data_IF_555248113669
#
_entry.id   IF_555248113669
#
_cell.length_a   1.000
_cell.length_b   1.000
_cell.length_c   1.000
_cell.angle_alpha   90.00
_cell.angle_beta   90.00
_cell.angle_gamma   90.00
#
_symmetry.space_group_name_H-M   'P 1'
#
loop_
_entity.id
_entity.type
_entity.pdbx_description
1 polymer ?
#
# COMPACT_ATOMS: atom_id res chain seq x y z
N UNK A 1 -36.24 -7.63 -8.55
CA UNK A 1 -35.59 -9.17 -7.89
C UNK A 1 -34.41 -9.79 -8.36
N UNK A 2 -33.17 -8.79 -9.31
CA UNK A 2 -32.07 -9.07 -9.66
C UNK A 2 -31.26 -8.80 -8.74
N UNK A 3 -31.03 -7.63 -8.12
CA UNK A 3 -30.40 -7.27 -6.50
C UNK A 3 -30.15 -8.08 -5.85
N UNK A 4 -30.87 -8.92 -5.21
CA UNK A 4 -30.91 -9.87 -4.27
C UNK A 4 -29.83 -10.90 -4.67
N UNK A 5 -29.82 -11.69 -5.64
CA UNK A 5 -29.50 -12.53 -6.27
C UNK A 5 -27.66 -11.78 -6.46
N UNK A 6 -27.56 -10.71 -7.38
CA UNK A 6 -25.90 -10.27 -7.48
C UNK A 6 -25.28 -10.49 -6.03
N UNK A 7 -26.14 -10.00 -5.11
CA UNK A 7 -25.71 -9.26 -3.56
C UNK A 7 -25.11 -11.18 -2.81
N UNK A 8 -26.42 -12.39 -3.34
CA UNK A 8 -25.85 -13.26 -2.92
C UNK A 8 -24.78 -14.30 -3.15
N UNK A 9 -24.79 -14.01 -4.75
CA UNK A 9 -23.59 -15.03 -5.43
C UNK A 9 -22.31 -14.16 -4.82
N UNK A 10 -22.33 -12.86 -5.03
CA UNK A 10 -20.99 -11.87 -4.12
C UNK A 10 -20.60 -12.44 -2.68
N UNK A 11 -21.75 -12.66 -1.92
CA UNK A 11 -21.12 -13.13 -0.67
C UNK A 11 -20.74 -14.47 -0.35
N UNK A 12 -21.31 -15.12 -1.55
CA UNK A 12 -21.06 -16.98 -1.75
C UNK A 12 -19.64 -16.82 -1.48
N UNK A 13 -18.77 -16.12 -2.56
CA UNK A 13 -17.75 -16.19 -3.27
C UNK A 13 -16.74 -15.61 -2.15
N UNK A 14 -17.15 -14.71 -1.84
CA UNK A 14 -16.06 -14.19 -0.28
C UNK A 14 -16.36 -15.44 0.78
N UNK A 15 -17.53 -16.00 1.05
CA UNK A 15 -17.00 -16.59 1.96
C UNK A 15 -16.58 -17.94 1.75
N UNK A 16 -16.02 -18.23 0.65
CA UNK A 16 -15.17 -19.80 -0.36
C UNK A 16 -13.89 -18.78 -0.23
N UNK A 17 -13.65 -17.48 -0.01
CA UNK A 17 -12.47 -17.39 -0.24
C UNK A 17 -11.47 -17.18 1.47
N UNK A 18 -12.55 -16.97 2.52
CA UNK A 18 -12.01 -16.79 3.66
C UNK A 18 -11.91 -18.21 4.47
N UNK A 19 -13.35 -18.96 3.68
CA UNK A 19 -13.16 -20.18 4.84
C UNK A 19 -12.10 -21.40 4.14
N UNK A 20 -11.59 -21.65 3.33
CA UNK A 20 -10.76 -22.50 3.13
C UNK A 20 -9.11 -21.76 3.82
N UNK A 21 -9.19 -21.97 4.84
CA UNK A 21 -8.15 -21.86 5.88
C UNK A 21 -8.14 -23.24 6.99
N UNK A 22 -7.97 -23.91 6.32
CA UNK A 22 -8.06 -25.32 7.28
C UNK A 22 -6.68 -26.25 6.19
N UNK A 23 -5.56 -27.01 7.44
CA UNK A 23 -4.87 -27.95 7.35
C UNK A 23 -4.07 -28.12 6.89
N UNK A 24 -3.01 -27.09 5.98
CA UNK A 24 -1.84 -27.29 4.83
C UNK A 24 -1.02 -26.35 5.19
N UNK A 25 -0.98 -25.75 6.06
CA UNK A 25 0.20 -24.47 6.54
C UNK A 25 1.28 -24.92 7.74
N UNK A 26 1.73 -26.63 7.41
CA UNK A 26 3.05 -26.29 7.98
C UNK A 26 4.25 -26.87 6.55
N UNK A 27 4.21 -25.79 5.98
CA UNK A 27 5.30 -26.12 5.03
C UNK A 27 6.37 -24.48 4.65
N UNK A 28 6.88 -23.68 5.02
CA UNK A 28 7.56 -23.08 4.84
C UNK A 28 9.27 -22.72 5.76
N UNK A 29 9.42 -24.06 5.96
CA UNK A 29 10.60 -23.99 7.00
C UNK A 29 11.44 -25.43 7.12
N UNK A 30 11.52 -26.64 5.84
CA UNK A 30 12.58 -27.45 6.21
C UNK A 30 12.76 -27.30 4.61
N UNK A 31 13.95 -26.74 3.86
CA UNK A 31 14.82 -27.04 2.45
C UNK A 31 15.58 -26.22 2.35
N UNK A 32 16.31 -25.51 3.76
CA UNK A 32 17.73 -25.37 3.05
C UNK A 32 18.33 -25.45 4.48
N UNK A 33 18.71 -26.84 4.23
CA UNK A 33 19.70 -26.93 5.39
C UNK A 33 19.75 -28.71 4.83
N UNK A 34 20.43 -28.80 3.27
CA UNK A 34 20.92 -30.40 3.13
C UNK A 34 21.76 -30.03 1.81
N UNK A 35 23.11 -29.09 2.24
CA UNK A 35 24.61 -29.32 1.65
C UNK A 35 25.39 -29.52 2.28
N UNK A 36 27.03 -29.75 1.70
CA UNK A 36 28.09 -29.53 2.26
C UNK A 36 28.51 -30.16 4.14
N UNK A 37 28.14 -31.19 3.67
CA UNK A 37 29.41 -32.01 4.66
C UNK A 37 30.86 -31.61 4.49
N UNK A 38 31.64 -31.12 5.04
CA UNK A 38 33.24 -30.80 4.89
C UNK A 38 33.12 -31.21 6.25
N UNK A 39 34.19 -31.95 6.28
CA UNK A 39 34.86 -32.80 7.68
C UNK A 39 35.93 -31.68 8.20
N UNK A 40 36.14 -31.52 9.79
CA UNK A 40 36.96 -30.82 10.17
C UNK A 40 37.22 -30.69 12.01
N UNK A 41 38.14 -31.17 12.97
CA UNK A 41 38.18 -31.34 13.48
C UNK A 41 39.18 -30.22 14.86
N UNK A 42 39.09 -29.56 15.38
CA UNK A 42 39.63 -29.77 16.64
C UNK A 42 38.91 -29.09 18.38
N UNK A 43 38.83 -29.62 19.08
CA UNK A 43 38.89 -29.09 20.81
C UNK A 43 38.06 -28.62 20.99
N UNK A 44 38.23 -28.63 23.13
CA UNK A 44 37.18 -28.36 23.68
C UNK A 44 37.21 -27.92 24.67
N UNK A 45 36.27 -26.40 24.37
CA UNK A 45 35.69 -25.16 25.80
C UNK A 45 34.91 -24.94 26.14
N UNK A 46 33.95 -25.16 27.28
CA UNK A 46 32.63 -24.38 27.70
C UNK A 46 31.66 -25.22 27.72
N UNK A 47 31.37 -26.34 28.29
CA UNK A 47 29.92 -26.69 28.75
C UNK A 47 29.71 -25.53 30.37
N UNK A 48 28.14 -24.65 29.76
CA UNK A 48 27.35 -24.51 30.96
C UNK A 48 26.41 -23.47 30.44
N UNK A 49 24.96 -24.05 30.79
CA UNK A 49 23.97 -23.50 30.88
C UNK A 49 22.82 -23.49 29.90
N UNK A 50 21.78 -25.05 29.69
CA UNK A 50 20.88 -24.68 30.03
C UNK A 50 19.80 -24.05 30.09
N UNK A 51 19.81 -22.54 29.28
CA UNK A 51 18.51 -21.68 30.01
C UNK A 51 17.72 -21.64 28.72
N UNK A 52 16.73 -21.98 28.48
CA UNK A 52 15.67 -21.86 27.39
C UNK A 52 14.95 -20.96 27.65
N UNK A 53 15.43 -19.74 26.92
CA UNK A 53 14.52 -18.31 26.20
C UNK A 53 14.05 -18.67 25.11
N UNK A 54 12.38 -18.72 24.86
CA UNK A 54 12.05 -18.71 23.82
C UNK A 54 12.77 -16.84 23.30
N UNK A 55 13.89 -16.93 22.49
CA UNK A 55 14.34 -15.90 21.77
C UNK A 55 12.93 -15.74 20.65
N UNK A 56 11.99 -15.20 20.75
CA UNK A 56 11.60 -14.52 19.16
C UNK A 56 12.68 -13.94 18.30
N UNK A 57 12.94 -15.00 17.62
CA UNK A 57 13.53 -14.52 16.36
C UNK A 57 12.62 -13.49 15.52
N UNK A 58 13.09 -12.27 16.22
CA UNK A 58 12.74 -10.73 15.17
C UNK A 58 13.37 -10.84 14.41
N UNK A 59 13.14 -11.19 13.09
CA UNK A 59 13.93 -11.27 11.59
C UNK A 59 13.27 -9.57 11.04
N UNK A 60 14.32 -9.03 12.06
CA UNK A 60 14.78 -7.49 10.87
C UNK A 60 15.18 -7.51 10.16
N UNK A 61 14.48 -8.36 8.76
CA UNK A 61 14.60 -7.80 7.46
C UNK A 61 14.50 -6.76 7.67
N UNK A 62 15.47 -6.05 7.96
CA UNK A 62 16.18 -4.82 7.22
C UNK A 62 16.39 -4.48 5.56
N UNK A 63 15.66 -4.79 4.81
CA UNK A 63 15.77 -5.17 3.26
C UNK A 63 14.63 -4.15 2.54
N UNK A 64 15.55 -3.10 2.18
CA UNK A 64 15.24 -2.34 1.16
C UNK A 64 14.56 -1.23 1.81
N UNK A 65 15.26 0.47 1.80
CA UNK A 65 13.87 1.55 2.15
C UNK A 65 12.75 1.50 1.99
N UNK A 66 11.75 1.08 2.98
CA UNK A 66 10.27 1.30 2.65
C UNK A 66 9.85 2.93 3.05
N UNK A 67 9.35 3.52 2.04
CA UNK A 67 8.96 5.54 1.91
C UNK A 67 7.82 4.90 3.01
N UNK A 68 7.15 3.98 3.10
CA UNK A 68 5.84 3.47 3.23
C UNK A 68 5.59 3.76 4.65
N UNK A 69 4.08 3.37 5.19
CA UNK A 69 3.29 2.63 6.03
C UNK A 69 2.37 1.22 5.68
N UNK A 70 3.43 0.53 4.80
CA UNK A 70 2.71 -1.04 4.69
C UNK A 70 2.62 -1.56 5.75
N UNK A 71 2.89 -1.67 6.89
CA UNK A 71 2.27 -2.41 7.97
C UNK A 71 2.61 -1.71 9.38
N UNK A 72 1.05 -2.25 10.03
CA UNK A 72 0.75 -1.68 11.46
C UNK A 72 1.77 -1.33 12.41
N UNK A 73 3.23 -2.25 12.33
CA UNK A 73 4.49 -1.58 13.64
C UNK A 73 5.11 -0.12 12.26
N UNK A 74 4.95 -0.20 10.96
CA UNK A 74 5.41 1.03 10.31
C UNK A 74 4.56 1.82 11.20
N UNK A 75 3.25 1.74 11.05
CA UNK A 75 2.26 2.95 11.66
C UNK A 75 2.57 3.02 13.27
N UNK A 76 3.35 2.31 13.86
CA UNK A 76 3.25 2.61 15.58
C UNK A 76 1.70 2.19 16.15
N UNK A 77 0.93 1.76 16.11
CA UNK A 77 0.13 1.19 16.31
C UNK A 77 -1.19 2.30 16.22
N UNK A 78 -1.46 3.03 14.69
CA UNK A 78 -1.67 4.06 14.48
C UNK A 78 -1.46 5.30 14.55
N UNK A 79 -0.89 5.68 15.70
CA UNK A 79 -0.06 6.98 15.94
C UNK A 79 0.87 7.48 14.59
N UNK A 80 1.16 7.05 13.23
CA UNK A 80 1.39 7.34 11.93
C UNK A 80 0.45 7.44 11.05
N UNK A 81 -0.74 7.07 11.38
CA UNK A 81 -1.91 6.89 10.54
C UNK A 81 -2.63 5.70 10.27
N UNK A 82 -3.47 5.26 9.46
CA UNK A 82 -4.13 3.67 9.09
C UNK A 82 -2.81 3.07 7.99
N UNK A 83 -2.83 2.29 8.16
CA UNK A 83 -1.80 1.41 7.30
C UNK A 83 -2.69 0.78 6.17
N UNK A 84 -1.31 0.74 5.25
CA UNK A 84 -2.24 -0.07 3.92
C UNK A 84 -2.85 -1.55 4.52
N UNK A 85 -2.26 -2.35 5.43
CA UNK A 85 -3.13 -3.72 5.89
C UNK A 85 -4.53 -3.10 6.91
N UNK A 86 -4.01 -2.16 7.60
CA UNK A 86 -5.19 -1.68 8.28
C UNK A 86 -6.36 -1.24 7.53
N UNK A 87 -6.16 -0.31 6.54
CA UNK A 87 -7.09 -0.23 4.90
C UNK A 87 -7.71 -1.25 4.80
N UNK A 88 -7.15 -2.09 4.70
CA UNK A 88 -7.62 -3.56 3.85
C UNK A 88 -8.22 -4.29 5.05
N UNK A 89 -7.70 -4.74 6.48
CA UNK A 89 -8.58 -5.45 7.09
C UNK A 89 -10.17 -4.51 7.68
N UNK A 90 -10.13 -3.17 7.48
CA UNK A 90 -11.16 -2.13 7.88
C UNK A 90 -12.38 -2.24 6.98
N UNK A 91 -11.75 -2.45 5.61
CA UNK A 91 -12.57 -2.99 4.55
C UNK A 91 -13.33 -4.07 4.32
N UNK A 92 -12.51 -5.00 4.64
CA UNK A 92 -12.91 -6.18 4.62
C UNK A 92 -13.69 -6.77 5.81
N UNK A 93 -13.34 -6.05 6.75
CA UNK A 93 -14.17 -6.39 8.08
C UNK A 93 -16.00 -5.66 7.69
N UNK A 94 -15.59 -4.25 7.52
CA UNK A 94 -17.41 -3.82 6.95
C UNK A 94 -17.83 -3.97 5.67
N UNK A 95 -17.11 -5.11 4.82
CA UNK A 95 -17.75 -5.92 3.84
C UNK A 95 -18.74 -7.40 4.29
N UNK A 96 -17.63 -7.64 5.52
CA UNK A 96 -18.14 -8.99 6.40
C UNK A 96 -19.82 -8.36 7.21
N UNK A 97 -19.32 -7.94 8.27
CA UNK A 97 -20.47 -7.40 8.71
C UNK A 97 -21.80 -6.71 7.62
N UNK A 98 -21.38 -6.51 6.45
CA UNK A 98 -22.60 -5.97 5.66
C UNK A 98 -22.82 -7.00 4.82
N UNK A 99 -22.94 -7.96 4.59
CA UNK A 99 -23.29 -9.53 4.35
C UNK A 99 -23.71 -10.45 5.21
N UNK A 100 -22.78 -10.56 6.39
CA UNK A 100 -23.53 -11.26 7.51
C UNK A 100 -23.59 -10.87 8.80
N UNK A 101 -23.70 -9.73 9.18
CA UNK A 101 -24.18 -9.05 10.15
C UNK A 101 -22.78 -9.13 11.40
N UNK A 102 -23.48 -8.18 12.71
CA UNK A 102 -22.18 -8.45 13.25
C UNK A 102 -22.14 -10.11 14.04
N UNK A 103 -20.91 -10.76 13.76
CA UNK A 103 -21.13 -12.34 14.31
C UNK A 103 -19.82 -12.15 15.01
N UNK A 104 -20.37 -12.46 16.57
CA UNK A 104 -19.37 -12.84 17.54
C UNK A 104 -18.21 -13.67 17.04
N UNK A 105 -17.11 -13.09 17.40
CA UNK A 105 -15.76 -14.04 16.95
C UNK A 105 -14.92 -13.40 15.84
N UNK A 106 -14.79 -12.01 15.53
CA UNK A 106 -13.83 -11.61 15.07
C UNK A 106 -12.57 -11.55 16.28
N UNK A 107 -11.95 -12.91 16.48
CA UNK A 107 -10.39 -13.26 16.99
C UNK A 107 -9.26 -13.69 16.33
N UNK A 108 -8.23 -13.19 16.37
CA UNK A 108 -7.17 -13.93 15.93
C UNK A 108 -7.10 -15.13 15.53
N UNK A 109 -7.85 -16.46 16.37
CA UNK A 109 -7.94 -17.82 16.06
C UNK A 109 -8.93 -17.62 14.87
N UNK A 110 -9.84 -16.96 14.48
CA UNK A 110 -10.60 -17.11 13.61
C UNK A 110 -9.94 -17.60 12.38
N UNK A 111 -10.42 -18.31 11.57
CA UNK A 111 -10.42 -18.80 10.01
C UNK A 111 -10.57 -17.75 9.07
N UNK A 112 -11.34 -16.41 9.05
CA UNK A 112 -11.87 -15.74 8.56
C UNK A 112 -11.05 -14.58 8.41
N UNK A 113 -10.34 -14.84 10.14
CA UNK A 113 -9.56 -13.21 10.65
C UNK A 113 -8.20 -13.44 10.05
N UNK A 114 -7.62 -14.81 10.14
CA UNK A 114 -6.31 -15.05 9.54
C UNK A 114 -6.54 -15.58 8.05
N UNK A 115 -7.81 -15.20 6.85
CA UNK A 115 -7.16 -14.91 5.76
C UNK A 115 -7.17 -13.69 5.20
N UNK A 116 -8.17 -12.79 6.20
CA UNK A 116 -7.92 -11.16 5.82
C UNK A 116 -6.61 -11.08 6.24
N UNK A 117 -5.94 -11.65 7.00
CA UNK A 117 -4.45 -10.83 7.35
C UNK A 117 -3.67 -11.60 6.58
N UNK A 118 -3.81 -12.88 6.01
CA UNK A 118 -3.03 -13.73 4.75
C UNK A 118 -3.12 -12.23 3.23
N UNK A 119 -4.44 -11.67 3.23
CA UNK A 119 -4.26 -10.74 2.28
C UNK A 119 -4.03 -9.25 2.54
N UNK A 120 -4.02 -8.74 3.80
CA UNK A 120 -3.50 -7.60 4.18
C UNK A 120 -1.95 -7.80 4.31
N UNK A 121 -1.22 -9.27 4.54
CA UNK A 121 -0.01 -9.45 4.49
C UNK A 121 0.49 -9.25 3.03
N UNK A 122 -0.01 -9.77 1.80
CA UNK A 122 -0.20 -9.68 0.72
C UNK A 122 -0.39 -8.35 -0.08
N UNK A 123 -0.85 -7.71 0.89
CA UNK A 123 -0.52 -6.13 0.34
C UNK A 123 0.42 -5.47 0.94
N UNK A 124 1.08 -5.63 2.26
CA UNK A 124 2.04 -4.84 2.42
C UNK A 124 3.48 -5.33 1.76
N UNK A 125 3.69 -6.75 1.42
CA UNK A 125 4.48 -7.05 0.75
C UNK A 125 4.63 -6.11 -0.76
N UNK A 126 4.03 -5.73 -1.41
CA UNK A 126 4.08 -4.72 -2.49
C UNK A 126 5.17 -3.77 -2.40
N UNK A 127 5.35 -3.31 -1.03
CA UNK A 127 6.34 -2.01 -1.04
C UNK A 127 7.76 -2.75 -1.73
N UNK A 128 7.94 -3.97 -1.19
CA UNK A 128 9.37 -4.32 -1.58
C UNK A 128 10.08 -3.80 -3.03
N UNK A 129 9.07 -3.29 -3.58
CA UNK A 129 9.64 -2.88 -5.06
C UNK A 129 8.57 -1.28 -5.89
N UNK A 130 9.64 -0.57 -4.40
CA UNK A 130 8.86 1.29 -4.80
C UNK A 130 9.19 1.80 -5.84
N UNK A 131 10.04 1.53 -7.00
CA UNK A 131 10.82 1.59 -7.97
C UNK A 131 10.04 1.23 -8.78
N UNK A 132 8.90 0.28 -9.06
CA UNK A 132 8.15 -0.07 -10.21
C UNK A 132 6.73 1.02 -9.86
N UNK A 133 6.40 1.89 -10.56
CA UNK A 133 5.32 2.96 -10.25
C UNK A 133 4.07 2.37 -11.00
N UNK A 134 3.83 1.30 -11.04
CA UNK A 134 3.00 0.03 -11.83
C UNK A 134 2.38 -0.23 -10.87
N UNK A 135 2.82 -0.69 -9.48
CA UNK A 135 2.54 -1.17 -8.11
C UNK A 135 2.20 0.07 -7.74
N UNK A 136 2.47 1.29 -7.45
CA UNK A 136 2.18 2.44 -6.56
C UNK A 136 0.90 3.79 -7.31
N UNK A 137 1.24 3.26 -8.90
CA UNK A 137 0.42 4.65 -9.96
C UNK A 137 1.44 6.20 -9.74
N UNK A 138 2.55 5.73 -9.13
CA UNK A 138 3.71 6.60 -9.37
C UNK A 138 4.24 6.84 -10.82
N UNK A 139 4.74 7.94 -11.23
CA UNK A 139 5.45 8.53 -12.37
C UNK A 139 4.82 8.63 -12.91
N UNK A 140 3.08 8.76 -13.05
CA UNK A 140 2.38 8.61 -13.88
C UNK A 140 2.29 7.81 -14.95
N UNK A 141 2.00 6.52 -14.34
CA UNK A 141 2.05 4.87 -14.95
C UNK A 141 0.78 4.68 -14.64
N UNK A 142 -0.18 5.66 -14.57
CA UNK A 142 -2.22 5.07 -14.78
C UNK A 142 -2.47 4.01 -15.51
N UNK A 143 -1.65 3.97 -17.03
CA UNK A 143 -2.32 2.42 -18.16
C UNK A 143 -2.03 1.39 -17.31
N UNK A 144 -0.12 0.99 -16.94
CA UNK A 144 0.41 0.31 -16.41
C UNK A 144 -0.26 -0.44 -14.92
N UNK A 145 -0.56 0.45 -13.81
CA UNK A 145 -1.41 0.18 -12.86
C UNK A 145 -2.51 -0.34 -12.71
N UNK A 146 -3.44 0.79 -14.16
CA UNK A 146 -4.39 0.12 -14.20
C UNK A 146 -4.73 -1.21 -14.51
N UNK A 147 -4.12 -1.80 -16.21
CA UNK A 147 -3.48 -2.77 -16.02
C UNK A 147 -3.15 -4.18 -15.15
N UNK A 148 -2.52 -3.24 -14.62
CA UNK A 148 -1.94 -4.54 -13.24
C UNK A 148 -3.14 -5.02 -12.35
N UNK A 149 -3.72 -3.98 -11.74
CA UNK A 149 -4.69 -4.26 -11.07
C UNK A 149 -5.92 -5.16 -11.66
N UNK A 150 -6.37 -4.53 -12.76
CA UNK A 150 -7.35 -5.23 -13.34
C UNK A 150 -7.07 -6.69 -13.60
N UNK A 151 -6.09 -7.26 -14.00
CA UNK A 151 -5.37 -8.37 -14.64
C UNK A 151 -5.38 -9.15 -12.89
N UNK A 152 -4.65 -8.38 -11.60
CA UNK A 152 -4.67 -8.73 -10.23
C UNK A 152 -5.97 -9.60 -9.89
N UNK A 153 -6.97 -8.51 -10.28
CA UNK A 153 -8.94 -8.47 -9.62
C UNK A 153 -9.27 -9.64 -11.12
N UNK A 154 -8.96 -10.26 -12.19
CA UNK A 154 -9.22 -11.04 -12.82
C UNK A 154 -8.38 -12.62 -12.57
N UNK A 155 -7.40 -12.52 -11.71
CA UNK A 155 -6.54 -13.49 -11.29
C UNK A 155 -6.91 -13.96 -9.96
N UNK A 156 -7.64 -13.00 -9.32
CA UNK A 156 -8.32 -13.29 -7.94
C UNK A 156 -9.41 -14.26 -8.26
N UNK A 157 -10.43 -13.77 -9.14
CA UNK A 157 -11.86 -14.51 -9.46
C UNK A 157 -11.51 -16.01 -10.09
N UNK A 158 -10.10 -15.95 -10.74
CA UNK A 158 -10.21 -17.09 -11.44
C UNK A 158 -9.66 -18.16 -10.56
N UNK A 159 -8.39 -17.70 -9.40
CA UNK A 159 -7.55 -18.27 -8.42
C UNK A 159 -8.97 -19.09 -7.45
N UNK A 160 -10.01 -18.32 -7.54
CA UNK A 160 -10.97 -18.66 -6.39
C UNK A 160 -11.82 -20.00 -6.81
N UNK A 161 -11.53 -20.58 -7.79
CA UNK A 161 -11.69 -21.70 -8.45
C UNK A 161 -11.19 -22.92 -7.32
N UNK A 162 -10.64 -22.68 -6.36
CA UNK A 162 -10.08 -23.98 -5.28
C UNK A 162 -8.55 -23.60 -5.08
N UNK A 163 -7.68 -22.33 -5.50
CA UNK A 163 -6.46 -21.95 -5.21
C UNK A 163 -6.89 -20.70 -4.25
N UNK A 164 -7.16 -21.01 -3.25
CA UNK A 164 -7.78 -19.72 -2.42
C UNK A 164 -6.24 -18.69 -1.53
N UNK A 165 -4.96 -19.60 -1.46
CA UNK A 165 -4.50 -18.52 -1.33
C UNK A 165 -3.20 -17.65 -2.63
N UNK A 166 -3.86 -17.86 -3.44
CA UNK A 166 -3.19 -17.36 -4.67
C UNK A 166 -3.93 -16.05 -4.90
N UNK A 167 -5.74 -16.64 -4.57
CA UNK A 167 -6.48 -15.46 -4.73
C UNK A 167 -6.38 -14.26 -3.76
N UNK A 168 -6.24 -14.93 -2.55
CA UNK A 168 -5.63 -13.69 -1.30
C UNK A 168 -4.90 -13.51 -1.41
N UNK A 169 -3.75 -13.49 -2.24
CA UNK A 169 -2.34 -13.02 -2.22
C UNK A 169 -2.37 -12.20 -3.41
N UNK A 170 -3.59 -12.55 -4.64
CA UNK A 170 -3.62 -10.98 -5.56
C UNK A 170 -4.80 -10.49 -5.27
N UNK A 171 -5.80 -10.42 -4.32
CA UNK A 171 -6.80 -9.22 -3.67
C UNK A 171 -5.76 -8.25 -2.74
N UNK A 172 -4.65 -8.87 -1.66
CA UNK A 172 -4.11 -8.06 -1.27
C UNK A 172 -2.96 -7.37 -2.07
N UNK A 173 -2.21 -8.00 -3.23
CA UNK A 173 -1.66 -7.29 -4.33
C UNK A 173 -2.53 -6.34 -4.91
N UNK A 174 -3.54 -6.35 -5.52
CA UNK A 174 -4.51 -5.62 -6.26
C UNK A 174 -5.03 -3.89 -5.39
N UNK A 175 -4.96 -4.88 -4.22
CA UNK A 175 -5.65 -3.64 -3.68
C UNK A 175 -4.40 -2.43 -2.71
N UNK A 176 -2.85 -2.78 -2.87
CA UNK A 176 -1.91 -1.94 -2.69
C UNK A 176 -1.86 -1.45 -3.76
N UNK A 177 -2.19 -1.88 -4.97
CA UNK A 177 -2.11 -0.77 -6.25
C UNK A 177 -3.46 0.35 -6.23
N UNK A 178 -4.38 -0.47 -5.43
CA UNK A 178 -5.77 0.87 -5.41
C UNK A 178 -5.70 1.77 -4.95
N UNK A 179 -4.67 1.08 -3.50
CA UNK A 179 -4.45 2.20 -2.15
C UNK A 179 -3.06 3.41 -3.07
N UNK A 180 -1.76 2.75 -3.49
CA UNK A 180 -1.50 3.56 -4.29
C UNK A 180 -1.76 5.36 -5.02
N UNK A 181 -3.05 4.05 -5.88
CA UNK A 181 -3.35 5.69 -6.51
C UNK A 181 -4.51 6.56 -5.79
N UNK A 182 -4.71 6.27 -4.76
CA UNK A 182 -5.18 7.56 -4.09
C UNK A 182 -4.65 7.93 -2.97
N UNK A 183 -3.01 7.28 -2.80
CA UNK A 183 -2.27 8.19 -1.90
C UNK A 183 -1.11 9.22 -2.52
N UNK A 184 -1.61 8.47 -4.33
CA UNK A 184 0.70 9.61 -4.84
C UNK A 184 -0.23 10.01 -5.93
N UNK A 185 -1.86 9.90 -5.92
CA UNK A 185 -2.40 10.63 -7.07
C UNK A 185 -3.17 12.00 -6.55
N UNK A 186 -3.38 13.18 -7.40
CA UNK A 186 -3.76 14.01 -6.73
C UNK A 186 -5.14 14.38 -6.90
N UNK A 187 -6.50 12.79 -6.99
CA UNK A 187 -7.12 12.63 -6.72
C UNK A 187 -8.24 13.46 -5.66
N UNK A 188 -7.77 13.15 -4.10
CA UNK A 188 -7.61 13.48 -3.08
C UNK A 188 -8.13 14.51 -2.99
N UNK A 189 -6.93 15.65 -3.05
CA UNK A 189 -7.08 16.86 -3.40
C UNK A 189 -7.90 17.53 -4.12
N UNK A 190 -7.98 16.93 -5.39
CA UNK A 190 -9.63 17.11 -6.16
C UNK A 190 -10.88 17.06 -5.60
N UNK A 191 -11.10 15.87 -4.97
CA UNK A 191 -12.68 16.23 -3.64
C UNK A 191 -12.62 17.21 -2.85
N UNK A 192 -11.71 17.63 -2.10
CA UNK A 192 -11.32 18.31 -1.20
C UNK A 192 -11.62 20.04 -1.74
N UNK A 193 -11.06 19.87 -2.81
CA UNK A 193 -11.26 21.39 -3.46
C UNK A 193 -12.86 21.19 -3.93
N UNK A 194 -13.58 20.54 -4.35
CA UNK A 194 -15.22 20.44 -4.98
C UNK A 194 -15.72 20.31 -3.48
N UNK A 195 -15.32 20.47 -2.36
CA UNK A 195 -16.34 19.97 -0.84
C UNK A 195 -16.69 18.83 -1.30
N UNK A 196 -16.10 17.69 -1.86
CA UNK A 196 -16.38 16.37 -1.67
C UNK A 196 -15.78 15.69 -0.99
N UNK A 197 -16.28 14.36 -0.07
CA UNK A 197 -14.75 13.14 0.13
C UNK A 197 -16.15 11.92 0.05
N UNK A 198 -15.33 11.24 0.16
CA UNK A 198 -15.62 9.50 0.47
C UNK A 198 -16.20 9.15 -1.19
N UNK A 199 -15.51 9.79 -2.63
CA UNK A 199 -15.65 9.71 -3.77
C UNK A 199 -14.50 8.48 -4.60
N UNK A 200 -15.18 7.47 -5.06
CA UNK A 200 -14.00 6.82 -6.05
C UNK A 200 -14.31 7.29 -6.87
N UNK A 201 -12.73 6.76 -7.30
CA UNK A 201 -12.47 7.49 -9.25
C UNK A 201 -13.07 6.43 -10.01
N UNK A 202 -13.69 7.46 -10.98
CA UNK A 202 -14.98 7.00 -11.75
C UNK A 202 -13.84 5.85 -13.34
N UNK A 203 -13.64 4.52 -12.73
CA UNK A 203 -13.75 3.81 -14.09
C UNK A 203 -12.22 2.72 -13.63
N UNK A 204 -11.90 2.95 -12.07
CA UNK A 204 -10.13 2.86 -11.42
C UNK A 204 -10.66 1.12 -11.47
N UNK A 205 -9.60 0.06 -12.24
CA UNK A 205 -9.94 -1.66 -11.66
C UNK A 205 -11.54 -1.89 -12.59
N UNK A 206 -11.75 -0.83 -13.62
CA UNK A 206 -12.79 -1.27 -14.88
C UNK A 206 -12.07 -1.52 -16.06
N UNK A 207 -11.92 -3.03 -16.39
CA UNK A 207 -12.20 -3.28 -17.97
C UNK A 207 -12.50 -2.52 -18.83
N UNK A 208 -11.79 -2.13 -20.00
CA UNK A 208 -11.75 -0.88 -20.98
C UNK A 208 -11.95 0.83 -20.53
N UNK A 209 -11.45 1.15 -19.38
CA UNK A 209 -11.10 2.24 -19.15
C UNK A 209 -10.03 2.71 -18.94
N UNK A 210 -9.20 4.13 -19.80
CA UNK A 210 -8.05 4.50 -19.98
C UNK A 210 -8.22 5.36 -19.02
N UNK A 211 -6.82 5.79 -18.44
CA UNK A 211 -6.76 7.15 -17.35
C UNK A 211 -5.23 7.31 -17.56
N UNK A 212 -5.53 8.68 -18.27
CA UNK A 212 -4.56 9.39 -18.68
C UNK A 212 -3.87 10.48 -18.28
N UNK A 213 -2.56 11.19 -17.68
CA UNK A 213 -2.01 11.79 -16.52
C UNK A 213 -2.10 12.80 -17.77
N UNK A 214 -1.50 14.23 -17.27
CA UNK A 214 -1.19 14.99 -17.85
C UNK A 214 -0.15 14.95 -18.38
N UNK A 215 0.22 15.63 -19.29
CA UNK A 215 1.25 15.41 -20.70
C UNK A 215 2.78 16.38 -20.03
N UNK A 216 3.86 15.66 -19.77
CA UNK A 216 5.04 16.00 -19.12
C UNK A 216 5.57 17.33 -18.46
N UNK A 217 4.90 17.85 -19.57
CA UNK A 217 5.13 19.48 -19.29
C UNK A 217 4.38 20.49 -18.60
N UNK A 218 3.06 19.55 -18.29
CA UNK A 218 2.22 20.74 -17.39
C UNK A 218 2.59 20.56 -16.09
N UNK A 219 2.54 22.09 -15.75
CA UNK A 219 2.48 22.13 -14.09
C UNK A 219 1.68 21.67 -13.17
N UNK A 220 1.83 20.74 -12.54
CA UNK A 220 1.58 19.59 -11.36
C UNK A 220 1.42 19.86 -10.03
N UNK A 221 2.75 20.80 -9.81
CA UNK A 221 3.14 21.25 -7.89
C UNK A 221 3.99 22.24 -8.21
N UNK A 222 3.92 22.81 -6.92
CA UNK A 222 4.60 24.26 -6.53
C UNK A 222 5.38 24.17 -4.84
N UNK A 223 6.27 24.34 -4.89
CA UNK A 223 7.16 24.09 -3.77
C UNK A 223 6.25 23.91 -2.36
N UNK A 224 6.41 22.82 -1.64
CA UNK A 224 6.14 22.74 0.01
C UNK A 224 7.04 23.33 0.98
N UNK A 225 6.49 24.00 1.57
CA UNK A 225 7.62 24.74 2.68
C UNK A 225 8.16 22.92 3.61
N UNK A 226 9.36 23.09 4.06
CA UNK A 226 9.86 22.14 4.53
C UNK A 226 9.28 22.22 6.07
N UNK A 227 9.16 20.93 6.69
CA UNK A 227 9.66 20.86 8.40
C UNK A 227 10.46 21.28 8.77
N UNK A 228 10.33 21.68 9.39
CA UNK A 228 11.23 22.49 10.49
C UNK A 228 11.20 21.81 11.41
N UNK A 229 12.43 21.09 12.55
CA UNK A 229 12.51 20.29 13.84
C UNK A 229 11.31 20.52 14.54
N UNK A 230 10.42 21.80 14.73
CA UNK A 230 9.22 22.18 15.50
C UNK A 230 7.85 22.52 14.63
N UNK A 231 7.94 22.27 13.25
CA UNK A 231 6.33 22.72 12.60
C UNK A 231 6.61 22.00 11.81
N UNK A 232 6.11 20.77 11.36
CA UNK A 232 5.37 20.53 10.06
C UNK A 232 5.12 21.53 8.89
N UNK A 233 5.49 21.47 7.36
CA UNK A 233 5.90 22.53 6.79
C UNK A 233 3.97 22.10 6.08
N UNK A 234 3.87 23.36 5.19
CA UNK A 234 2.52 23.26 4.38
C UNK A 234 2.84 22.54 2.86
N UNK A 235 2.02 22.04 2.97
CA UNK A 235 2.02 21.24 1.32
C UNK A 235 0.01 21.27 0.73
N UNK A 236 -0.70 22.25 1.70
CA UNK A 236 -1.92 22.35 1.12
C UNK A 236 -1.88 23.34 0.13
N UNK A 237 -3.29 23.00 -1.14
CA UNK A 237 -3.31 23.45 -1.85
C UNK A 237 -1.53 23.65 -2.75
N UNK A 238 -0.72 23.18 -2.70
CA UNK A 238 0.71 23.02 -3.49
C UNK A 238 0.14 21.92 -4.74
N UNK A 239 -0.91 21.24 -4.80
CA UNK A 239 -0.92 20.56 -6.06
C UNK A 239 -2.09 20.67 -7.26
N UNK A 240 -1.46 21.22 -7.86
CA UNK A 240 -2.54 22.17 -9.14
C UNK A 240 -3.68 21.16 -9.57
N UNK A 241 -4.81 21.50 -10.08
CA UNK A 241 -5.73 20.95 -10.36
C UNK A 241 -6.09 20.92 -12.24
N UNK A 242 -5.52 20.42 -12.98
CA UNK A 242 -6.23 20.64 -14.51
C UNK A 242 -6.75 19.04 -14.76
N UNK A 243 -6.13 18.51 -15.20
CA UNK A 243 -6.51 16.76 -15.17
C UNK A 243 -5.77 16.08 -13.93
N UNK A 244 -5.62 14.54 -14.20
CA UNK A 244 -4.91 13.44 -13.20
C UNK A 244 -3.58 13.62 -13.00
N UNK A 245 -2.62 13.62 -11.93
CA UNK A 245 -1.66 13.47 -11.86
C UNK A 245 -0.88 12.49 -10.69
N UNK A 246 0.72 12.21 -11.12
CA UNK A 246 0.98 11.66 -9.48
C UNK A 246 1.85 12.00 -9.31
N UNK A 247 2.69 11.52 -8.29
CA UNK A 247 4.05 11.57 -7.52
C UNK A 247 5.38 11.09 -8.45
N UNK A 248 6.50 11.44 -8.93
CA UNK A 248 7.67 10.52 -9.28
C UNK A 248 8.26 10.25 -8.31
N UNK A 249 8.92 8.82 -7.97
CA UNK A 249 9.62 8.48 -7.23
C UNK A 249 11.08 8.52 -7.52
N UNK A 250 12.33 9.03 -6.66
CA UNK A 250 13.39 8.96 -7.13
C UNK A 250 14.68 8.18 -8.19
N UNK A 251 13.70 6.39 -7.76
CA UNK A 251 14.76 5.18 -7.82
C UNK A 251 13.84 4.29 -9.47
N UNK A 252 12.58 5.43 -10.09
CA UNK A 252 11.78 4.76 -10.70
C UNK A 252 13.21 4.96 -12.81
N UNK A 253 13.29 3.62 -12.92
CA UNK A 253 14.35 4.10 -14.27
C UNK A 253 12.77 4.82 -15.64
N UNK A 254 12.29 4.30 -15.68
CA UNK A 254 10.87 4.44 -17.03
C UNK A 254 9.90 5.97 -16.57
N UNK A 255 10.23 6.16 -14.99
CA UNK A 255 9.35 7.46 -15.50
C UNK A 255 10.14 8.16 -14.45
N UNK A 256 11.53 8.45 -14.50
CA UNK A 256 12.36 9.83 -14.13
C UNK A 256 11.46 11.07 -14.48
N UNK A 257 11.40 11.70 -13.23
CA UNK A 257 10.47 13.08 -13.61
C UNK A 257 11.18 14.15 -14.13
N UNK A 258 10.95 14.09 -15.21
CA UNK A 258 11.20 14.77 -16.42
C UNK A 258 11.21 16.38 -16.47
N UNK A 259 11.08 17.29 -15.32
CA UNK A 259 10.95 18.18 -15.51
C UNK A 259 10.53 18.59 -14.19
N UNK A 260 10.76 19.92 -13.49
CA UNK A 260 10.21 21.04 -12.29
C UNK A 260 8.75 21.31 -12.95
N UNK A 261 8.05 20.76 -13.39
CA UNK A 261 6.57 20.87 -13.64
C UNK A 261 5.96 19.71 -12.53
N UNK A 262 6.56 18.98 -12.19
CA UNK A 262 5.53 17.43 -12.19
C UNK A 262 6.15 17.24 -10.03
N UNK A 263 5.40 16.70 -9.49
CA UNK A 263 5.43 16.29 -8.31
C UNK A 263 6.05 14.98 -8.05
N UNK A 264 7.48 15.45 -7.25
CA UNK A 264 7.77 13.98 -6.55
C UNK A 264 6.88 13.46 -5.94
N UNK A 265 7.36 12.35 -5.57
CA UNK A 265 6.30 11.15 -4.27
C UNK A 265 6.54 12.05 -2.60
N UNK A 266 7.36 12.01 -2.58
CA UNK A 266 7.91 12.81 -1.02
C UNK A 266 8.05 12.02 -0.16
N UNK A 267 8.87 12.41 1.28
CA UNK A 267 9.09 11.30 2.20
C UNK A 267 10.73 11.49 2.18
N UNK A 268 11.57 10.51 3.27
CA UNK A 268 12.60 10.59 3.41
C UNK A 268 13.42 9.92 3.02
N UNK A 269 12.95 9.05 1.52
CA UNK A 269 13.61 7.68 0.87
C UNK A 269 13.51 8.67 -0.74
N UNK A 270 13.27 9.87 -0.96
CA UNK A 270 12.93 10.28 -2.36
C UNK A 270 13.42 11.64 -2.47
N UNK A 271 14.56 10.77 -3.07
CA UNK A 271 15.56 12.08 -3.43
C UNK A 271 15.17 13.15 -4.77
N UNK A 272 14.06 12.76 -5.57
CA UNK A 272 13.17 13.27 -6.43
C UNK A 272 12.87 14.64 -5.95
N UNK A 273 12.56 14.83 -4.67
CA UNK A 273 12.02 16.03 -3.77
C UNK A 273 12.96 17.32 -4.43
N UNK A 274 13.91 17.02 -4.11
CA UNK A 274 14.91 18.57 -3.95
C UNK A 274 15.63 18.66 -5.73
N UNK A 275 15.23 17.66 -6.38
CA UNK A 275 15.48 17.58 -8.23
C UNK A 275 15.42 19.47 -8.76
N UNK A 276 14.71 20.41 -8.12
CA UNK A 276 14.70 21.61 -9.03
C UNK A 276 15.30 22.67 -8.04
N UNK A 277 15.40 22.69 -6.61
CA UNK A 277 15.98 23.05 -5.44
C UNK A 277 17.05 23.60 -4.93
N UNK A 278 17.39 24.27 -5.29
CA UNK A 278 19.46 24.87 -4.95
C UNK A 278 19.11 24.49 -3.77
N UNK A 279 20.67 24.74 -3.18
CA UNK A 279 21.37 24.33 -1.86
C UNK A 279 20.54 25.10 -0.76
N UNK A 280 20.15 26.23 -0.41
CA UNK A 280 19.46 27.08 0.11
C UNK A 280 17.88 27.05 0.39
N UNK A 281 17.28 26.72 -0.85
CA UNK A 281 16.24 26.47 -1.19
C UNK A 281 15.30 25.28 -0.50
N UNK A 282 16.54 24.21 -0.36
CA UNK A 282 16.40 22.57 0.33
C UNK A 282 16.25 22.98 1.88
N UNK A 283 16.62 23.72 2.39
CA UNK A 283 16.60 24.04 3.85
C UNK A 283 15.03 24.71 4.34
N UNK A 284 14.60 25.33 3.29
CA UNK A 284 13.72 25.71 3.18
C UNK A 284 12.47 25.22 3.26
N UNK A 285 12.47 24.40 2.32
CA UNK A 285 11.68 23.64 0.91
C UNK A 285 11.83 22.20 0.86
N UNK A 286 10.83 20.93 1.02
CA UNK A 286 10.87 19.87 0.96
C UNK A 286 10.57 19.37 -0.36
N UNK A 287 10.26 20.32 -1.54
CA UNK A 287 10.31 20.03 -2.89
C UNK A 287 8.58 20.16 -3.05
N UNK A 288 8.28 19.83 -4.13
CA UNK A 288 7.20 19.44 -5.27
C UNK A 288 6.50 18.28 -4.56
N UNK A 289 5.85 18.41 -3.88
CA UNK A 289 5.52 16.88 -3.25
C UNK A 289 3.98 16.04 -3.52
N UNK A 290 3.74 15.13 -3.34
CA UNK A 290 1.98 14.67 -3.04
C UNK A 290 1.41 13.57 -2.53
N UNK A 291 2.77 13.11 -1.83
CA UNK A 291 2.32 11.37 -1.10
C UNK A 291 1.46 12.20 0.37
N UNK A 292 0.66 11.03 0.49
CA UNK A 292 -0.72 10.80 1.61
C UNK A 292 -0.53 10.05 2.64
N UNK A 293 0.62 8.70 2.51
CA UNK A 293 0.78 7.77 2.96
C UNK A 293 0.59 7.50 4.81
N UNK A 294 1.02 8.64 5.34
CA UNK A 294 0.69 8.69 6.57
C UNK A 294 0.28 10.19 7.49
N UNK A 295 -0.19 10.17 8.20
CA UNK A 295 -0.45 11.08 8.95
C UNK A 295 0.71 12.18 9.73
N UNK A 296 1.58 11.65 9.46
CA UNK A 296 2.69 12.69 10.20
C UNK A 296 3.93 13.01 9.05
N UNK A 297 3.94 14.39 9.16
CA UNK A 297 5.21 15.44 8.03
C UNK A 297 6.37 14.47 7.91
N UNK A 298 6.76 13.70 8.50
CA UNK A 298 7.93 12.75 8.40
C UNK A 298 8.29 12.10 7.13
N UNK A 299 6.74 11.34 6.85
CA UNK A 299 6.32 10.41 5.95
C UNK A 299 5.54 11.06 4.68
N UNK A 300 4.74 11.79 5.20
CA UNK A 300 3.97 12.09 3.93
C UNK A 300 4.15 13.74 4.14
N UNK A 301 4.20 14.44 3.13
CA UNK A 301 4.05 15.82 3.26
C UNK A 301 3.32 16.63 3.27
N UNK A 302 1.95 15.46 2.33
CA UNK A 302 0.06 15.60 2.21
C UNK A 302 -0.48 15.32 3.62
N UNK A 303 -0.06 15.10 4.76
CA UNK A 303 -0.50 14.38 6.09
C UNK A 303 -1.83 14.50 6.09
N UNK A 304 -2.60 15.89 6.06
CA UNK A 304 -3.38 16.28 6.32
C UNK A 304 -4.73 15.78 5.53
N UNK A 305 -4.27 15.38 4.16
CA UNK A 305 -5.39 14.37 3.62
C UNK A 305 -5.11 13.15 3.63
N UNK A 306 -4.39 12.44 4.86
CA UNK A 306 -4.15 10.86 4.75
C UNK A 306 -5.83 10.31 5.09
N UNK A 307 -6.38 11.17 6.15
CA UNK A 307 -7.46 10.52 6.31
C UNK A 307 -8.80 9.86 5.30
N UNK A 308 -8.95 11.28 4.01
CA UNK A 308 -9.51 11.41 3.42
C UNK A 308 -9.24 10.52 2.39
N UNK A 309 -7.47 10.20 2.64
CA UNK A 309 -7.45 9.15 1.02
C UNK A 309 -7.40 8.13 1.68
N UNK A 310 -7.57 7.64 2.84
CA UNK A 310 -7.92 6.08 3.27
C UNK A 310 -9.69 5.93 3.48
N UNK A 311 -10.17 6.90 3.72
CA UNK A 311 -11.52 6.90 3.65
C UNK A 311 -11.84 6.15 2.02
N UNK A 312 -11.40 6.80 1.27
CA UNK A 312 -12.24 6.63 0.08
C UNK A 312 -11.37 5.51 -0.52
N UNK A 313 -10.09 4.90 -0.05
CA UNK A 313 -9.36 3.90 -0.45
C UNK A 313 -10.39 2.69 0.48
N UNK A 314 -10.98 2.86 1.80
CA UNK A 314 -11.96 2.00 2.58
C UNK A 314 -13.12 2.00 1.61
N UNK A 315 -13.70 2.65 0.72
CA UNK A 315 -14.89 2.55 -0.17
C UNK A 315 -14.85 2.40 -1.58
N UNK A 316 -13.51 2.17 -2.16
CA UNK A 316 -13.17 1.91 -3.16
C UNK A 316 -12.65 0.25 -3.11
N UNK A 317 -11.71 -0.07 -2.12
CA UNK A 317 -11.89 -1.54 -1.80
C UNK A 317 -13.26 -2.52 -1.62
N UNK A 318 -14.38 -1.79 -1.36
CA UNK A 318 -15.57 -2.32 -1.57
C UNK A 318 -16.44 -2.61 -2.50
N UNK A 319 -16.35 -1.74 -3.43
CA UNK A 319 -17.06 -1.91 -4.61
C UNK A 319 -16.65 -2.77 -5.50
#
# INVERSE_FOLDING_TARGET
MGLIEDHGARAVNFVMLLTDVNEKLVFLGQNILRSNSVSGWFGPYYAMLIVVRQTAVIILAAGYADAFIPTDMKALGGIRGISHMEQTRLAMRQLWETWYGNIPGWVSSNKNVLAVDEIAEANAIVDGDQENGELHFDGESFQAGQERLIKLSDHAVFANAGDYVAARKSIGMALHILQGFYAHSNWVESLVQKGATNQIYPGLGYPNTMIYPLGPKSKTCSNCRAAVAVSCGDCDGKVKMADLTSGHYSGEPAFKKKSSAKCSYGGPFDSSTTYDLGVIDSVIYVGQTINKDSSTCLFSPHRALHCEAAEVVIAATKD
#
